data_IF_326012258566
#
_entry.id   IF_326012258566
#
_cell.length_a   1.000
_cell.length_b   1.000
_cell.length_c   1.000
_cell.angle_alpha   90.00
_cell.angle_beta   90.00
_cell.angle_gamma   90.00
#
_symmetry.space_group_name_H-M   'P 1'
#
loop_
_entity.id
_entity.type
_entity.pdbx_description
1 polymer ?
#
# COMPACT_ATOMS: atom_id res chain seq x y z
N UNK A 1 7.96 5.75 28.68
CA UNK A 1 8.27 4.87 27.66
C UNK A 1 7.82 5.13 26.35
N UNK A 2 8.40 5.40 25.11
CA UNK A 2 7.76 5.68 23.93
C UNK A 2 6.84 4.94 23.36
N UNK A 3 5.83 5.68 22.82
CA UNK A 3 4.74 4.86 22.33
C UNK A 3 4.68 5.41 20.78
N UNK A 4 4.58 4.56 19.63
CA UNK A 4 4.47 5.20 18.35
C UNK A 4 3.32 4.31 17.96
N UNK A 5 2.76 5.05 16.48
CA UNK A 5 1.70 4.47 15.50
C UNK A 5 2.66 4.16 14.34
N UNK A 6 2.17 2.77 13.69
CA UNK A 6 2.65 2.13 12.79
C UNK A 6 1.71 1.98 11.82
N UNK A 7 1.58 2.48 10.52
CA UNK A 7 0.65 1.69 9.60
C UNK A 7 1.51 0.75 9.28
N UNK A 8 1.08 -0.58 9.29
CA UNK A 8 1.93 -1.77 8.41
C UNK A 8 1.35 -2.13 7.10
N UNK A 9 1.37 -1.54 5.86
CA UNK A 9 0.71 -1.18 4.56
C UNK A 9 1.21 -2.90 3.83
N UNK A 10 0.55 -2.88 2.64
CA UNK A 10 0.90 -4.31 1.93
C UNK A 10 2.03 -3.76 1.22
N UNK A 11 2.39 -2.20 0.53
CA UNK A 11 3.41 -2.42 -0.61
C UNK A 11 3.89 -1.13 0.42
N UNK A 12 3.53 -0.31 0.57
CA UNK A 12 4.47 0.55 1.85
C UNK A 12 3.89 0.77 3.27
N UNK A 13 4.74 1.11 4.52
CA UNK A 13 4.68 1.07 5.46
C UNK A 13 5.10 2.68 6.41
N UNK A 14 4.51 2.90 7.37
CA UNK A 14 4.73 4.36 7.97
C UNK A 14 4.64 4.53 9.19
N UNK A 15 5.25 5.26 9.74
CA UNK A 15 5.55 5.50 11.29
C UNK A 15 5.46 6.76 11.69
N UNK A 16 4.77 7.15 12.97
CA UNK A 16 4.84 8.20 13.32
C UNK A 16 4.71 8.28 15.09
N UNK A 17 4.80 9.41 14.95
CA UNK A 17 4.60 9.49 16.93
C UNK A 17 3.84 10.88 17.45
N UNK A 18 3.19 10.91 18.56
CA UNK A 18 2.62 11.97 19.13
C UNK A 18 3.22 13.02 19.75
N UNK A 19 3.20 14.41 19.29
CA UNK A 19 4.39 15.65 19.95
C UNK A 19 3.32 16.76 19.59
N UNK A 20 3.51 17.72 20.55
CA UNK A 20 3.02 19.00 20.56
C UNK A 20 1.42 19.07 20.13
N UNK A 21 0.42 18.21 20.61
CA UNK A 21 -0.89 18.14 20.21
C UNK A 21 -1.29 17.28 18.58
N UNK A 22 0.01 16.63 17.78
CA UNK A 22 -0.47 16.87 16.49
C UNK A 22 0.50 15.48 16.42
N UNK A 23 0.41 14.11 15.12
CA UNK A 23 1.33 13.77 15.00
C UNK A 23 1.87 14.14 13.93
N UNK A 24 3.08 13.31 14.47
CA UNK A 24 4.68 13.70 13.35
C UNK A 24 5.09 12.14 12.76
N UNK A 25 4.95 12.27 11.10
CA UNK A 25 5.24 11.37 10.46
C UNK A 25 7.12 10.91 10.52
N UNK A 26 7.69 10.57 10.69
CA UNK A 26 9.20 10.13 10.87
C UNK A 26 9.53 9.66 9.58
N UNK A 27 10.56 10.64 8.87
CA UNK A 27 11.25 10.11 7.49
C UNK A 27 11.99 9.03 7.91
N UNK A 28 12.26 7.76 7.02
CA UNK A 28 13.46 6.93 6.88
C UNK A 28 14.98 7.84 6.48
N UNK A 29 15.62 6.82 6.77
CA UNK A 29 17.08 6.87 6.46
C UNK A 29 17.18 7.10 4.90
N UNK A 30 16.38 6.97 3.81
CA UNK A 30 16.66 7.59 2.93
C UNK A 30 15.56 9.17 2.91
N UNK A 31 15.39 9.46 3.51
CA UNK A 31 14.44 10.77 3.45
C UNK A 31 12.78 10.71 3.37
N UNK A 32 12.33 9.08 2.77
CA UNK A 32 10.75 8.88 2.66
C UNK A 32 10.04 8.79 4.17
N UNK A 33 8.92 9.75 3.76
CA UNK A 33 8.30 9.20 5.24
C UNK A 33 7.48 8.22 5.02
N UNK A 34 7.31 7.33 4.33
CA UNK A 34 6.74 5.90 3.87
C UNK A 34 7.90 5.07 3.46
N UNK A 35 8.14 3.54 3.96
CA UNK A 35 9.12 2.44 3.49
C UNK A 35 8.95 1.40 2.88
N UNK A 36 9.09 1.27 1.65
CA UNK A 36 8.60 -0.23 0.95
C UNK A 36 8.33 -1.47 2.63
N UNK A 37 7.38 -2.18 1.87
CA UNK A 37 7.27 -3.23 2.68
C UNK A 37 7.67 -4.35 2.31
N UNK A 38 9.49 -4.30 2.18
CA UNK A 38 10.27 -4.91 1.25
C UNK A 38 11.02 -6.08 2.32
N UNK A 39 11.36 -7.39 2.26
CA UNK A 39 12.43 -7.83 2.81
C UNK A 39 13.86 -8.54 2.15
N UNK A 40 14.73 -8.28 1.37
CA UNK A 40 15.51 -9.26 1.01
C UNK A 40 16.61 -9.63 1.71
N UNK A 41 17.01 -11.03 1.58
CA UNK A 41 18.45 -12.01 2.32
C UNK A 41 18.94 -11.93 0.71
N UNK A 42 20.45 -11.72 1.12
CA UNK A 42 21.34 -12.08 0.64
C UNK A 42 22.91 -13.12 1.07
N UNK A 43 24.04 -12.70 0.68
CA UNK A 43 24.88 -13.77 1.09
C UNK A 43 25.46 -13.30 2.73
N UNK A 44 25.27 -11.52 2.66
CA UNK A 44 25.88 -10.72 3.16
C UNK A 44 25.29 -10.52 4.66
N UNK A 45 23.93 -10.04 4.30
CA UNK A 45 22.76 -9.43 5.09
C UNK A 45 21.47 -9.51 4.59
N UNK A 46 20.55 -9.01 5.89
CA UNK A 46 19.34 -8.74 5.41
C UNK A 46 18.99 -7.43 5.31
N UNK A 47 18.22 -7.21 4.05
CA UNK A 47 17.69 -5.69 3.79
C UNK A 47 16.74 -5.72 3.93
N UNK A 48 15.76 -4.50 4.45
CA UNK A 48 14.69 -3.60 4.94
C UNK A 48 14.27 -2.85 4.11
N UNK A 49 12.85 -2.24 3.62
CA UNK A 49 12.67 -0.49 2.59
C UNK A 49 13.24 -0.65 1.64
N UNK A 50 13.76 0.54 1.20
CA UNK A 50 14.19 0.80 -0.10
C UNK A 50 15.05 0.07 -0.23
N UNK A 51 16.43 -0.29 0.38
CA UNK A 51 17.38 -1.33 0.14
C UNK A 51 17.07 -2.78 -0.53
N UNK A 52 16.20 -3.05 0.01
CA UNK A 52 15.40 -4.30 -0.10
C UNK A 52 14.33 -4.15 -1.65
N UNK A 53 13.82 -3.38 -2.05
CA UNK A 53 13.06 -3.08 -2.63
C UNK A 53 13.78 -2.77 -4.35
N UNK A 54 15.07 -1.96 -4.15
CA UNK A 54 16.07 -1.49 -4.96
C UNK A 54 17.06 -2.84 -5.22
N UNK A 55 16.83 -3.29 -5.10
CA UNK A 55 18.02 -5.04 -5.31
C UNK A 55 16.90 -5.89 -5.96
N UNK A 56 15.67 -5.76 -5.82
CA UNK A 56 14.42 -7.07 -5.57
C UNK A 56 14.78 -7.74 -6.94
N UNK A 57 14.84 -7.03 -8.27
CA UNK A 57 14.99 -7.51 -9.47
C UNK A 57 16.20 -8.34 -9.82
N UNK A 58 17.64 -8.14 -8.98
CA UNK A 58 18.50 -8.81 -9.11
C UNK A 58 18.68 -10.40 -8.21
N UNK A 59 17.87 -10.32 -7.20
CA UNK A 59 17.68 -11.28 -6.66
C UNK A 59 16.12 -11.33 -5.88
N UNK A 60 15.49 -11.72 -7.03
CA UNK A 60 13.68 -11.36 -7.39
C UNK A 60 13.61 -13.05 -6.33
N UNK A 61 13.98 -14.26 -6.00
CA UNK A 61 13.96 -15.49 -5.26
C UNK A 61 13.65 -15.17 -3.60
N UNK A 62 15.06 -14.28 -3.53
CA UNK A 62 14.80 -14.11 -2.47
C UNK A 62 14.57 -12.72 -1.28
N UNK A 63 13.57 -11.91 -2.28
CA UNK A 63 13.09 -10.81 -2.14
C UNK A 63 11.52 -10.57 -1.83
N UNK A 64 11.25 -10.52 -0.60
CA UNK A 64 9.79 -10.95 0.42
C UNK A 64 9.22 -9.12 -0.03
N UNK A 65 8.23 -9.59 -0.59
CA UNK A 65 7.30 -8.75 -0.49
C UNK A 65 5.72 -8.95 -0.08
N UNK A 66 4.54 -8.16 0.00
CA UNK A 66 2.77 -8.43 0.16
C UNK A 66 2.97 -9.81 1.10
N UNK A 67 3.74 -9.68 2.09
CA UNK A 67 3.40 -11.20 3.52
C UNK A 67 2.12 -10.47 4.24
N UNK A 68 1.86 -9.17 3.90
CA UNK A 68 0.68 -8.98 4.71
C UNK A 68 -1.07 -9.60 4.32
N UNK A 69 -0.70 -10.34 2.77
CA UNK A 69 -1.65 -11.00 1.79
C UNK A 69 -1.92 -12.00 2.76
N UNK A 70 -0.61 -12.72 3.37
CA UNK A 70 -0.18 -14.81 3.70
C UNK A 70 -0.82 -14.56 5.27
N UNK A 71 -0.17 -13.20 5.99
CA UNK A 71 -0.25 -13.23 7.95
C UNK A 71 -1.50 -13.79 7.81
N UNK A 72 -1.63 -14.51 9.16
CA UNK A 72 -2.96 -15.32 9.46
C UNK A 72 -3.56 -16.28 8.48
N UNK A 73 -3.17 -16.48 7.41
CA UNK A 73 -3.66 -17.15 6.39
C UNK A 73 -3.32 -18.70 6.89
N UNK A 74 -4.16 -19.53 6.21
CA UNK A 74 -3.88 -21.33 5.95
C UNK A 74 -3.26 -21.00 4.47
N UNK A 75 -2.31 -22.26 4.24
CA UNK A 75 -1.54 -22.63 3.11
C UNK A 75 -3.02 -22.63 1.97
N UNK A 76 -4.20 -23.53 2.16
CA UNK A 76 -5.15 -24.19 1.41
C UNK A 76 -6.31 -22.91 1.20
N UNK A 77 -6.17 -21.53 1.89
CA UNK A 77 -6.68 -20.41 1.48
C UNK A 77 -6.94 -20.12 -0.25
N UNK A 78 -8.15 -20.05 -0.65
CA UNK A 78 -7.99 -19.64 -2.26
C UNK A 78 -7.63 -18.16 -2.69
N UNK A 79 -7.58 -16.99 -1.84
CA UNK A 79 -6.78 -15.97 -1.78
C UNK A 79 -5.54 -16.13 -1.57
N UNK A 80 -4.49 -17.39 -1.18
CA UNK A 80 -2.97 -17.86 -0.70
C UNK A 80 -2.94 -18.11 -2.44
N UNK A 81 -3.52 -19.26 -2.33
CA UNK A 81 -3.63 -20.07 -3.82
C UNK A 81 -3.77 -19.27 -4.84
N UNK A 82 -4.74 -18.11 -5.27
CA UNK A 82 -4.52 -16.77 -6.04
C UNK A 82 -3.15 -16.29 -6.16
N UNK A 83 -2.70 -15.85 -4.71
CA UNK A 83 -1.30 -14.74 -4.56
C UNK A 83 -0.03 -16.20 -4.96
N UNK A 84 -0.16 -17.11 -4.21
CA UNK A 84 1.34 -17.70 -4.88
C UNK A 84 1.85 -18.00 -6.24
N UNK A 85 0.87 -17.97 -7.32
CA UNK A 85 1.05 -17.66 -8.65
C UNK A 85 1.87 -16.11 -9.59
N UNK A 86 1.90 -15.16 -8.53
CA UNK A 86 2.43 -14.17 -8.97
C UNK A 86 3.67 -13.83 -7.74
N UNK A 87 4.17 -14.51 -7.23
CA UNK A 87 5.34 -14.09 -6.11
C UNK A 87 6.30 -14.80 -7.35
N UNK A 88 7.75 -14.46 -7.18
CA UNK A 88 8.48 -14.91 -7.60
C UNK A 88 9.58 -15.79 -6.59
N UNK A 89 9.11 -15.54 -5.48
CA UNK A 89 10.28 -16.19 -4.37
C UNK A 89 9.03 -17.60 -4.14
N UNK A 90 9.55 -18.52 -3.28
CA UNK A 90 9.09 -20.23 -3.18
C UNK A 90 8.19 -19.93 -2.05
N UNK A 91 7.13 -20.71 -1.46
CA UNK A 91 5.85 -20.39 -0.64
C UNK A 91 5.88 -21.88 -0.36
N UNK A 92 5.69 -22.91 0.62
CA UNK A 92 5.70 -24.16 1.07
C UNK A 92 4.62 -23.90 2.19
N UNK A 93 4.06 -24.93 2.25
CA UNK A 93 2.87 -25.85 3.07
C UNK A 93 3.62 -26.29 4.28
N UNK A 94 3.95 -26.53 5.47
CA UNK A 94 4.22 -26.98 6.43
C UNK A 94 3.15 -27.28 7.76
N UNK A 95 2.59 -28.40 7.82
CA UNK A 95 1.09 -28.64 8.44
C UNK A 95 -0.22 -27.24 8.44
N UNK A 96 -0.01 -27.11 6.93
CA UNK A 96 -1.42 -25.63 7.10
C UNK A 96 -0.68 -24.61 6.69
N UNK A 97 0.07 -24.93 7.34
CA UNK A 97 0.87 -23.11 7.55
C UNK A 97 1.77 -22.38 6.34
N UNK A 98 1.71 -21.51 6.20
CA UNK A 98 2.71 -20.81 5.49
C UNK A 98 3.80 -20.18 5.50
N UNK A 99 4.92 -20.76 4.70
CA UNK A 99 5.86 -20.85 5.07
C UNK A 99 6.85 -20.55 3.53
N UNK A 100 6.98 -19.26 4.00
CA UNK A 100 8.23 -18.89 2.61
C UNK A 100 9.65 -19.12 2.57
N UNK A 101 10.20 -19.79 1.65
CA UNK A 101 10.97 -20.09 1.66
C UNK A 101 12.62 -19.12 0.81
N UNK A 102 13.69 -18.81 1.09
CA UNK A 102 14.80 -17.91 0.87
C UNK A 102 16.12 -18.33 1.12
N UNK A 103 16.99 -18.37 0.35
CA UNK A 103 18.65 -18.17 0.49
C UNK A 103 19.27 -17.05 1.00
N UNK A 104 19.43 -17.24 2.54
CA UNK A 104 20.60 -16.31 3.77
C UNK A 104 21.31 -16.83 4.06
N UNK A 105 22.68 -16.03 3.73
CA UNK A 105 23.83 -16.39 3.87
C UNK A 105 24.63 -17.44 3.15
N UNK A 106 24.09 -18.35 2.37
CA UNK A 106 24.08 -19.69 1.78
C UNK A 106 23.55 -20.77 2.51
N UNK A 107 22.60 -20.97 3.07
CA UNK A 107 21.81 -21.33 3.94
C UNK A 107 19.96 -20.83 2.96
N UNK A 108 19.48 -22.65 3.61
CA UNK A 108 17.70 -22.39 2.89
C UNK A 108 17.27 -21.89 4.22
N UNK A 109 16.59 -20.78 4.86
CA UNK A 109 15.63 -20.66 5.67
C UNK A 109 14.54 -20.41 5.23
N UNK A 110 13.84 -20.47 6.09
CA UNK A 110 12.02 -20.59 6.17
C UNK A 110 11.49 -19.61 6.84
N UNK A 111 10.40 -18.50 6.76
CA UNK A 111 10.30 -18.14 7.35
C UNK A 111 8.48 -17.62 7.25
N UNK A 112 8.12 -17.73 8.42
CA UNK A 112 5.92 -17.16 8.38
C UNK A 112 6.28 -16.00 8.18
N UNK A 113 4.90 -15.46 7.39
CA UNK A 113 4.08 -14.29 7.41
C UNK A 113 4.70 -13.35 8.26
N UNK A 114 4.15 -13.98 9.30
CA UNK A 114 4.33 -12.94 10.60
C UNK A 114 5.93 -12.45 10.70
N UNK A 115 7.00 -13.32 10.87
CA UNK A 115 8.24 -13.27 10.44
C UNK A 115 8.85 -12.35 9.51
N UNK A 116 8.28 -12.14 8.86
CA UNK A 116 9.06 -11.16 7.60
C UNK A 116 7.82 -10.07 8.04
N UNK A 117 6.71 -9.78 8.52
CA UNK A 117 6.12 -9.08 8.89
C UNK A 117 6.92 -8.06 10.16
N UNK A 118 7.59 -8.89 10.93
CA UNK A 118 8.06 -7.98 11.74
C UNK A 118 9.37 -7.32 11.71
N UNK A 119 10.16 -8.30 10.91
CA UNK A 119 11.47 -7.75 10.19
C UNK A 119 10.87 -6.04 9.48
N UNK A 120 9.64 -6.15 9.37
CA UNK A 120 9.59 -4.80 8.30
C UNK A 120 9.01 -3.57 10.14
N UNK A 121 8.48 -4.38 11.03
CA UNK A 121 7.89 -3.59 12.55
C UNK A 121 9.33 -3.10 12.83
N UNK A 122 10.38 -4.25 12.86
CA UNK A 122 11.87 -3.77 13.59
C UNK A 122 12.53 -2.42 12.55
N UNK A 123 12.48 -2.42 11.60
CA UNK A 123 12.67 -1.07 10.75
C UNK A 123 11.99 -0.01 11.39
N UNK A 124 10.54 -0.05 11.59
CA UNK A 124 9.46 1.20 11.54
C UNK A 124 9.80 1.71 12.95
N UNK A 125 10.87 0.61 14.12
CA UNK A 125 10.91 1.10 15.37
C UNK A 125 12.28 1.49 15.32
N UNK A 126 13.38 1.02 14.58
CA UNK A 126 14.71 1.67 13.96
C UNK A 126 14.77 3.03 13.66
N UNK A 127 13.95 3.71 12.74
CA UNK A 127 13.50 4.72 12.20
C UNK A 127 13.27 5.47 13.41
N UNK A 128 12.17 5.08 14.24
CA UNK A 128 11.52 5.75 15.29
C UNK A 128 12.80 6.02 16.92
N UNK A 129 13.44 4.85 16.41
CA UNK A 129 14.66 4.98 17.69
C UNK A 129 15.48 6.03 17.57
N UNK A 130 16.20 5.96 15.94
CA UNK A 130 17.31 7.16 15.41
C UNK A 130 16.50 8.72 15.66
N UNK A 131 15.27 8.68 15.38
CA UNK A 131 14.78 10.14 15.39
C UNK A 131 14.32 10.47 16.90
N UNK A 132 14.01 9.77 17.76
CA UNK A 132 13.79 10.23 18.67
C UNK A 132 14.75 10.22 20.08
N UNK A 133 15.79 9.47 19.53
CA UNK A 133 17.24 8.83 20.69
C UNK A 133 16.52 8.54 21.79
N UNK A 134 15.38 7.77 21.81
CA UNK A 134 15.21 6.55 23.15
C UNK A 134 14.37 5.73 22.61
N UNK A 135 14.99 4.28 23.27
CA UNK A 135 14.35 2.79 23.15
C UNK A 135 12.37 3.04 22.95
N UNK A 136 11.73 2.40 21.56
CA UNK A 136 10.89 2.49 21.81
C UNK A 136 10.21 0.98 21.73
N UNK A 137 9.26 1.20 22.90
CA UNK A 137 9.06 -0.32 23.94
C UNK A 137 7.27 -0.79 23.11
N UNK A 138 6.40 0.25 22.83
CA UNK A 138 5.11 -0.04 22.62
C UNK A 138 4.69 0.73 21.34
N UNK A 139 3.37 0.26 20.69
CA UNK A 139 3.00 0.42 19.46
C UNK A 139 1.37 0.57 19.17
N UNK A 140 1.13 1.08 18.34
CA UNK A 140 -0.26 0.58 18.18
C UNK A 140 -0.13 0.55 16.68
N UNK A 141 -0.59 -0.71 15.75
CA UNK A 141 -0.86 -0.97 14.71
C UNK A 141 -2.30 -1.14 13.95
N UNK A 142 -1.73 -0.69 12.34
CA UNK A 142 -3.42 -0.74 12.18
C UNK A 142 -3.43 -1.96 10.74
N UNK A 143 -4.42 -2.53 10.96
CA UNK A 143 -5.21 -3.82 10.14
C UNK A 143 -6.01 -3.36 9.54
N UNK A 144 -6.19 -3.49 8.17
CA UNK A 144 -7.82 -3.83 7.62
C UNK A 144 -9.26 -4.23 8.22
N UNK A 145 -10.24 -3.73 7.94
CA UNK A 145 -11.18 -3.86 9.29
C UNK A 145 -12.14 -4.94 8.93
N UNK A 146 -11.61 -5.57 7.98
CA UNK A 146 -12.14 -7.46 7.28
C UNK A 146 -11.23 -8.01 8.00
N UNK A 147 -9.93 -7.80 8.34
CA UNK A 147 -8.73 -8.77 9.07
C UNK A 147 -9.75 -9.91 9.94
N UNK A 148 -10.06 -11.00 9.94
CA UNK A 148 -10.52 -12.04 11.13
C UNK A 148 -9.43 -11.89 12.28
N UNK A 149 -9.15 -12.52 13.42
CA UNK A 149 -8.66 -13.00 14.45
C UNK A 149 -7.56 -13.37 14.24
N UNK A 150 -7.43 -14.41 13.24
CA UNK A 150 -6.53 -15.36 13.26
C UNK A 150 -4.93 -14.26 12.43
N UNK A 151 -5.43 -13.58 11.84
CA UNK A 151 -4.77 -12.29 10.84
C UNK A 151 -4.45 -11.30 12.02
N UNK A 152 -5.35 -10.39 12.74
CA UNK A 152 -4.82 -9.44 13.98
C UNK A 152 -3.70 -10.72 15.19
N UNK A 153 -4.46 -11.59 15.40
CA UNK A 153 -3.70 -12.23 16.34
C UNK A 153 -1.88 -12.57 15.99
N UNK A 154 -1.85 -12.80 14.92
CA UNK A 154 -0.41 -12.92 13.73
C UNK A 154 0.28 -11.45 13.36
N UNK A 155 -0.63 -10.34 13.20
CA UNK A 155 -0.37 -9.60 13.18
C UNK A 155 0.53 -8.62 14.92
N UNK A 156 0.04 -9.34 15.76
CA UNK A 156 0.14 -8.98 16.93
C UNK A 156 1.33 -9.65 17.45
N UNK A 157 1.30 -10.97 17.57
CA UNK A 157 2.62 -11.92 17.33
C UNK A 157 3.58 -11.12 16.74
N UNK A 158 3.54 -10.68 15.32
CA UNK A 158 4.85 -9.87 14.55
C UNK A 158 5.49 -8.78 15.18
N UNK A 159 4.37 -8.14 16.28
CA UNK A 159 4.76 -6.71 17.01
C UNK A 159 5.53 -7.36 17.88
N UNK A 160 5.57 -8.55 18.81
CA UNK A 160 6.18 -9.26 20.06
C UNK A 160 7.61 -9.75 19.42
N UNK A 161 7.39 -10.23 18.17
CA UNK A 161 8.97 -10.72 17.31
C UNK A 161 9.91 -9.65 17.51
N UNK A 162 9.16 -8.82 16.61
CA UNK A 162 9.93 -7.17 16.80
C UNK A 162 10.75 -7.14 18.19
N UNK A 163 9.89 -6.89 19.19
CA UNK A 163 10.25 -7.08 20.52
C UNK A 163 9.24 -4.95 21.03
N UNK A 164 8.41 -5.14 20.10
CA UNK A 164 6.72 -4.28 20.40
C UNK A 164 6.21 -4.61 21.24
N UNK A 165 5.62 -4.13 22.20
CA UNK A 165 4.43 -4.12 22.90
C UNK A 165 2.89 -3.65 22.20
N UNK A 166 2.36 -4.33 21.54
CA UNK A 166 0.95 -3.96 20.62
C UNK A 166 -0.13 -3.72 21.62
N UNK A 167 -0.18 -1.89 21.88
CA UNK A 167 -1.32 -1.40 22.76
C UNK A 167 -2.35 -1.83 22.26
N UNK A 168 -2.14 -1.58 21.09
CA UNK A 168 -3.55 -1.64 20.06
C UNK A 168 -2.93 -2.25 18.67
N UNK A 169 -4.14 -3.30 18.62
CA UNK A 169 -4.57 -3.21 17.29
C UNK A 169 -5.59 -2.54 16.67
N UNK A 170 -5.55 -1.59 15.69
CA UNK A 170 -6.57 -0.80 15.10
C UNK A 170 -7.19 -0.77 13.44
N UNK A 171 -8.24 -0.22 13.56
CA UNK A 171 -8.95 -0.84 11.79
C UNK A 171 -8.17 0.73 10.96
N UNK A 172 -7.66 0.19 9.85
CA UNK A 172 -7.17 1.33 9.15
C UNK A 172 -8.45 2.59 8.67
N UNK A 173 -9.24 1.67 8.64
CA UNK A 173 -10.40 3.07 8.14
C UNK A 173 -10.57 3.91 9.59
N UNK A 174 -10.83 2.99 10.97
CA UNK A 174 -10.98 3.74 11.86
C UNK A 174 -9.59 5.02 12.21
N UNK A 175 -8.57 4.40 12.05
CA UNK A 175 -6.90 5.58 12.04
C UNK A 175 -7.41 6.49 11.21
N UNK A 176 -7.74 6.26 10.12
CA UNK A 176 -7.61 7.45 9.00
C UNK A 176 -9.00 8.61 9.77
N UNK A 177 -9.86 8.11 10.21
CA UNK A 177 -11.27 8.92 10.78
C UNK A 177 -10.83 9.67 11.74
N UNK A 178 -9.83 8.60 12.81
CA UNK A 178 -9.07 10.34 14.05
C UNK A 178 -7.63 10.79 13.86
N UNK A 179 -7.13 10.54 12.02
CA UNK A 179 -6.62 11.23 11.91
C UNK A 179 -7.00 12.38 11.61
N UNK A 180 -8.14 12.38 10.49
CA UNK A 180 -8.86 13.51 10.40
C UNK A 180 -9.62 14.22 11.31
N UNK A 181 -9.43 14.11 12.61
CA UNK A 181 -10.41 14.51 13.27
C UNK A 181 -11.77 14.50 13.35
N UNK A 182 -11.92 13.46 12.72
CA UNK A 182 -13.74 13.48 12.85
C UNK A 182 -14.27 12.94 14.25
N UNK A 183 -14.14 11.99 15.16
CA UNK A 183 -13.83 11.78 16.23
C UNK A 183 -14.03 13.33 17.21
N UNK A 184 -13.91 14.36 17.05
CA UNK A 184 -14.18 15.98 18.01
C UNK A 184 -15.03 17.02 17.11
N UNK A 185 -15.31 16.21 15.67
CA UNK A 185 -16.21 17.57 15.14
C UNK A 185 -17.92 16.99 15.15
N UNK A 186 -18.52 16.18 16.23
CA UNK A 186 -19.92 16.23 16.02
C UNK A 186 -20.78 16.28 17.33
N UNK A 187 -21.90 16.88 17.23
CA UNK A 187 -23.11 16.70 17.76
C UNK A 187 -23.84 15.74 16.75
N UNK A 188 -23.98 14.67 17.37
CA UNK A 188 -24.81 13.71 16.69
C UNK A 188 -24.30 12.58 15.80
N UNK A 189 -24.80 11.36 14.97
CA UNK A 189 -24.28 10.99 14.07
C UNK A 189 -23.82 10.92 13.06
N UNK A 190 -22.37 10.77 12.54
CA UNK A 190 -21.85 10.90 11.32
C UNK A 190 -21.49 9.69 10.59
N UNK A 191 -22.73 9.47 9.05
CA UNK A 191 -21.41 8.48 8.55
C UNK A 191 -20.26 9.19 7.13
N UNK A 192 -19.51 8.33 7.33
CA UNK A 192 -17.91 8.91 6.87
C UNK A 192 -17.55 7.67 6.01
N UNK A 193 -17.64 7.82 4.97
CA UNK A 193 -16.76 7.26 3.80
C UNK A 193 -15.16 7.15 3.52
N UNK A 194 -14.48 6.00 4.18
CA UNK A 194 -12.89 6.04 3.75
C UNK A 194 -12.69 5.50 2.34
N UNK A 195 -11.88 6.06 1.58
CA UNK A 195 -11.77 5.75 0.40
C UNK A 195 -10.29 5.47 0.22
N UNK A 196 -9.76 4.38 0.37
CA UNK A 196 -8.27 3.81 0.83
C UNK A 196 -7.52 3.03 -0.47
N UNK A 197 -6.95 3.71 -1.16
CA UNK A 197 -6.25 3.37 -2.69
C UNK A 197 -4.93 3.43 -2.67
N UNK A 198 -4.13 2.13 -2.27
CA UNK A 198 -2.80 2.22 -2.39
C UNK A 198 -1.94 1.94 -3.36
N UNK A 199 -1.11 1.58 -3.18
CA UNK A 199 -0.25 1.03 -4.29
C UNK A 199 -0.54 -0.33 -4.92
N UNK A 200 -0.96 -1.49 -4.38
CA UNK A 200 -1.30 -2.99 -4.43
C UNK A 200 -3.18 -3.30 -3.71
N UNK A 201 -3.49 -2.31 -3.02
CA UNK A 201 -4.86 -3.01 -3.06
C UNK A 201 -5.93 -1.30 -3.00
N UNK A 202 -7.13 -1.57 -2.81
CA UNK A 202 -8.19 -0.54 -2.64
C UNK A 202 -9.26 -1.32 -1.76
N UNK A 203 -9.17 -0.61 -0.69
CA UNK A 203 -9.98 -0.78 0.58
C UNK A 203 -11.44 0.76 0.48
N UNK A 204 -12.51 0.48 0.80
CA UNK A 204 -13.59 1.10 0.69
C UNK A 204 -14.29 0.89 2.12
N UNK A 205 -14.58 1.65 3.52
CA UNK A 205 -14.90 1.31 4.59
C UNK A 205 -16.21 2.38 4.71
N UNK A 206 -17.36 2.15 5.13
CA UNK A 206 -18.33 3.07 5.53
C UNK A 206 -18.57 2.55 6.97
N UNK A 207 -18.13 4.03 7.45
CA UNK A 207 -18.08 4.14 9.11
C UNK A 207 -19.05 5.47 9.46
N UNK A 208 -19.87 4.94 10.68
CA UNK A 208 -20.52 5.95 12.07
C UNK A 208 -20.20 5.93 12.73
N UNK A 209 -19.80 7.43 13.25
CA UNK A 209 -19.19 8.15 13.77
C UNK A 209 -20.27 8.61 15.16
N UNK A 210 -20.47 8.07 16.43
CA UNK A 210 -21.56 8.95 17.23
C UNK A 210 -20.93 8.77 18.69
N UNK A 211 -20.62 9.86 19.55
CA UNK A 211 -19.80 10.27 20.75
C UNK A 211 -18.53 9.54 20.82
N UNK A 212 -17.47 9.95 19.88
CA UNK A 212 -16.64 9.23 20.03
C UNK A 212 -16.21 7.39 19.52
N UNK A 213 -17.64 7.10 19.63
CA UNK A 213 -17.32 5.45 18.96
C UNK A 213 -17.40 5.26 17.49
N UNK A 214 -16.42 4.33 17.06
CA UNK A 214 -16.61 4.39 15.81
C UNK A 214 -16.87 2.73 15.43
N UNK A 215 -18.13 2.53 14.47
CA UNK A 215 -18.40 1.17 13.83
C UNK A 215 -18.31 1.56 12.44
N UNK A 216 -17.58 0.61 11.92
CA UNK A 216 -17.51 0.31 11.00
C UNK A 216 -18.66 -0.55 9.74
N UNK A 217 -19.66 0.04 9.36
CA UNK A 217 -21.17 -0.52 9.12
C UNK A 217 -20.93 -1.19 7.61
N UNK A 218 -19.89 -1.32 6.98
CA UNK A 218 -19.36 -1.98 5.96
C UNK A 218 -18.51 -1.87 5.30
N UNK A 219 -17.61 -3.16 4.83
CA UNK A 219 -16.63 -2.94 3.75
C UNK A 219 -16.66 -3.69 2.34
N UNK A 220 -15.99 -2.86 1.25
CA UNK A 220 -15.53 -4.00 -0.14
C UNK A 220 -14.26 -3.05 -0.58
N UNK A 221 -14.07 -3.48 -1.65
CA UNK A 221 -12.10 -3.44 -2.19
C UNK A 221 -12.41 -4.85 -2.94
N UNK A 222 -10.92 -4.11 -3.70
CA UNK A 222 -10.07 -5.03 -4.78
C UNK A 222 -8.72 -5.48 -4.03
N UNK A 223 -8.38 -6.21 -3.96
CA UNK A 223 -6.97 -6.86 -3.52
C UNK A 223 -6.08 -6.77 -4.60
N UNK A 224 -6.22 -6.09 -5.62
CA UNK A 224 -5.54 -6.12 -7.16
C UNK A 224 -6.27 -4.95 -7.83
N UNK A 225 -6.40 -4.27 -7.35
CA UNK A 225 -6.79 -2.51 -7.91
C UNK A 225 -5.80 -1.80 -6.98
N UNK A 226 -4.65 -1.08 -7.63
CA UNK A 226 -4.11 0.20 -6.89
C UNK A 226 -3.11 0.75 -7.80
N UNK A 227 -2.32 1.28 -7.44
CA UNK A 227 -1.47 1.90 -7.89
C UNK A 227 -0.58 1.46 -9.19
N UNK A 228 -0.05 0.18 -8.89
CA UNK A 228 0.81 -0.60 -9.56
C UNK A 228 0.10 -0.93 -10.80
N UNK A 229 -1.29 -1.05 -11.05
CA UNK A 229 -2.19 -1.66 -12.08
C UNK A 229 -2.03 -0.39 -13.15
N UNK A 230 -2.11 0.73 -12.56
CA UNK A 230 -2.14 2.10 -13.23
C UNK A 230 -0.48 1.95 -14.32
N UNK A 231 0.36 1.98 -12.94
CA UNK A 231 1.92 1.88 -13.75
C UNK A 231 1.86 0.57 -14.72
N UNK A 232 1.30 -0.76 -14.35
CA UNK A 232 1.41 -2.03 -15.34
C UNK A 232 0.81 -1.75 -17.08
N UNK A 233 -0.50 -0.26 -16.95
CA UNK A 233 -1.00 -0.40 -18.14
C UNK A 233 0.21 0.94 -18.95
N UNK A 234 0.58 1.35 -18.44
CA UNK A 234 1.47 2.71 -18.93
C UNK A 234 2.76 1.77 -19.94
N UNK A 235 3.37 0.63 -18.61
CA UNK A 235 4.57 -0.35 -19.22
C UNK A 235 3.91 -0.93 -20.41
N UNK A 236 2.81 -1.49 -20.18
CA UNK A 236 2.35 -2.09 -21.59
C UNK A 236 2.34 -0.82 -23.20
N UNK A 237 1.42 0.08 -22.74
CA UNK A 237 1.78 1.40 -24.02
C UNK A 237 2.79 1.47 -24.32
N UNK A 238 3.56 1.37 -23.60
CA UNK A 238 5.02 2.28 -24.07
C UNK A 238 6.26 0.89 -24.50
N UNK A 239 5.96 -0.59 -23.93
CA UNK A 239 6.29 -1.43 -24.79
C UNK A 239 5.66 -1.38 -25.72
N UNK A 240 4.42 -1.33 -26.44
CA UNK A 240 3.73 -1.52 -27.52
C UNK A 240 4.60 -0.06 -28.62
N UNK A 241 4.85 0.56 -28.22
CA UNK A 241 5.24 2.09 -28.57
C UNK A 241 6.82 2.03 -29.32
N UNK A 242 7.42 1.44 -28.02
CA UNK A 242 9.14 1.06 -28.42
C UNK A 242 8.94 -0.01 -29.45
N UNK A 243 8.21 -1.29 -29.55
CA UNK A 243 8.11 -2.32 -30.69
C UNK A 243 7.59 -1.95 -31.80
N UNK A 244 6.97 -1.16 -31.65
CA UNK A 244 6.44 -0.33 -33.19
C UNK A 244 7.76 0.45 -33.59
N UNK A 245 8.21 1.02 -32.87
CA UNK A 245 8.69 2.44 -33.59
C UNK A 245 10.14 1.47 -33.88
N UNK A 246 10.98 0.00 -32.99
CA UNK A 246 12.24 -0.27 -33.26
C UNK A 246 12.43 -1.69 -33.83
N UNK A 247 10.88 -2.05 -33.93
CA UNK A 247 10.85 -3.69 -34.60
C UNK A 247 11.39 -4.50 -33.41
N UNK A 248 11.56 -4.52 -32.17
CA UNK A 248 12.12 -5.11 -31.18
C UNK A 248 10.98 -5.35 -29.86
N UNK A 249 11.19 -6.21 -29.06
CA UNK A 249 10.43 -6.26 -27.93
C UNK A 249 11.08 -6.44 -26.45
N UNK A 250 11.11 -4.83 -26.09
CA UNK A 250 11.97 -4.73 -24.53
C UNK A 250 11.23 -5.88 -23.78
N UNK A 251 10.33 -6.64 -23.86
CA UNK A 251 9.36 -7.07 -22.49
C UNK A 251 10.13 -8.88 -22.38
N UNK A 252 11.08 -9.02 -23.61
CA UNK A 252 11.88 -9.78 -23.67
C UNK A 252 13.39 -10.05 -22.57
N UNK A 253 12.66 -9.04 -21.70
CA UNK A 253 14.48 -8.22 -20.74
C UNK A 253 14.05 -7.74 -19.53
N UNK A 254 13.49 -8.49 -18.17
CA UNK A 254 13.20 -8.16 -17.16
C UNK A 254 13.86 -6.82 -16.71
N UNK A 255 14.96 -6.91 -16.94
CA UNK A 255 15.78 -5.40 -16.44
C UNK A 255 15.52 -4.24 -17.08
N UNK A 256 14.91 -4.29 -18.46
CA UNK A 256 14.50 -3.22 -19.49
C UNK A 256 13.03 -3.02 -18.58
N UNK A 257 12.36 -3.86 -18.66
CA UNK A 257 10.96 -3.89 -18.14
C UNK A 257 10.73 -2.76 -16.99
N UNK A 258 11.51 -3.51 -15.81
CA UNK A 258 12.01 -2.86 -14.46
C UNK A 258 11.99 -1.14 -14.75
N UNK A 259 13.01 -0.97 -15.53
CA UNK A 259 13.49 0.40 -15.77
C UNK A 259 12.43 1.41 -16.32
N UNK A 260 11.61 0.71 -17.13
CA UNK A 260 10.56 1.25 -17.52
C UNK A 260 9.22 1.60 -16.57
N UNK A 261 9.24 0.24 -15.84
CA UNK A 261 8.36 0.37 -14.59
C UNK A 261 8.37 1.64 -13.50
N UNK A 262 9.51 1.93 -13.69
CA UNK A 262 9.91 3.19 -12.69
C UNK A 262 9.76 4.48 -12.88
N UNK A 263 10.10 3.99 -14.68
CA UNK A 263 9.94 5.40 -15.17
C UNK A 263 8.64 5.80 -15.29
N UNK A 264 7.74 4.94 -15.65
CA UNK A 264 5.92 4.74 -15.67
C UNK A 264 5.27 5.01 -14.36
N UNK A 265 6.03 4.66 -13.07
CA UNK A 265 5.59 4.60 -11.63
C UNK A 265 5.71 7.28 -11.32
N UNK A 266 6.66 7.37 -11.79
CA UNK A 266 7.61 8.58 -11.65
C UNK A 266 5.95 9.24 -12.21
N UNK A 267 6.89 9.06 -14.26
CA UNK A 267 5.69 9.64 -14.68
C UNK A 267 3.87 9.53 -14.23
N UNK A 268 3.30 8.64 -13.39
CA UNK A 268 2.46 8.64 -12.94
C UNK A 268 2.24 9.86 -11.65
N UNK A 269 2.76 9.78 -10.99
CA UNK A 269 2.98 10.50 -10.01
C UNK A 269 2.95 12.22 -10.25
N UNK A 270 4.17 12.69 -11.56
CA UNK A 270 4.15 13.57 -12.14
C UNK A 270 2.52 14.14 -12.60
N UNK A 271 2.06 13.21 -13.55
CA UNK A 271 0.11 13.43 -13.87
C UNK A 271 -0.58 13.91 -12.44
N UNK A 272 -0.39 13.26 -11.30
CA UNK A 272 -1.21 14.12 -9.93
C UNK A 272 -1.49 15.00 -10.08
N UNK A 273 0.17 15.97 -10.58
CA UNK A 273 -0.59 17.19 -10.72
C UNK A 273 -0.20 18.29 -12.20
N UNK A 274 0.94 17.87 -13.01
CA UNK A 274 1.52 18.10 -14.11
C UNK A 274 0.02 17.42 -15.38
N UNK A 275 0.03 18.57 -16.63
CA UNK A 275 -0.55 17.83 -17.01
C UNK A 275 0.46 16.92 -18.82
N UNK A 276 1.11 16.95 -18.64
CA UNK A 276 2.29 15.98 -18.92
C UNK A 276 3.31 15.39 -18.50
N UNK A 277 4.01 14.45 -18.68
CA UNK A 277 4.98 13.59 -18.25
C UNK A 277 6.14 13.28 -19.42
N UNK A 278 7.55 13.38 -18.80
CA UNK A 278 8.83 12.66 -19.81
C UNK A 278 9.41 11.77 -19.77
N UNK A 279 9.44 10.67 -20.18
CA UNK A 279 9.98 9.46 -20.16
C UNK A 279 11.01 9.52 -20.91
N UNK A 280 12.51 9.06 -19.98
CA UNK A 280 14.00 9.49 -20.48
C UNK A 280 14.65 8.64 -19.98
N UNK A 281 15.11 7.30 -20.96
CA UNK A 281 15.78 5.89 -20.54
C UNK A 281 16.80 6.05 -21.48
N UNK A 282 17.99 6.38 -21.20
CA UNK A 282 19.23 5.89 -22.38
C UNK A 282 19.24 4.46 -22.11
N UNK A 283 19.31 3.88 -23.25
CA UNK A 283 20.08 2.08 -23.45
C UNK A 283 19.29 1.45 -22.89
N UNK A 284 17.81 1.88 -23.24
CA UNK A 284 16.75 0.93 -22.62
C UNK A 284 16.76 -0.44 -23.00
N UNK A 285 17.00 -0.67 -24.51
CA UNK A 285 16.90 -2.48 -24.48
C UNK A 285 17.46 -1.91 -25.96
N UNK A 286 19.01 -3.04 -25.97
CA UNK A 286 19.59 -3.67 -27.04
C UNK A 286 21.04 -2.26 -27.19
N UNK A 287 20.81 -0.89 -26.59
CA UNK A 287 21.80 -0.06 -26.64
C UNK A 287 20.44 1.30 -27.45
N UNK A 288 19.22 0.53 -27.49
CA UNK A 288 18.43 2.18 -28.05
C UNK A 288 18.02 2.83 -26.77
N UNK A 289 17.86 3.70 -26.70
CA UNK A 289 17.18 5.42 -25.98
C UNK A 289 15.82 5.07 -26.45
N UNK A 290 15.15 5.45 -25.45
CA UNK A 290 13.57 5.73 -25.38
C UNK A 290 12.82 7.26 -24.60
N UNK A 291 12.74 7.98 -25.23
CA UNK A 291 12.55 8.80 -25.40
C UNK A 291 10.99 9.32 -25.81
N UNK A 292 10.19 9.79 -24.83
CA UNK A 292 8.75 9.75 -24.83
C UNK A 292 7.91 10.68 -24.09
N UNK A 293 6.70 11.00 -24.13
CA UNK A 293 6.28 11.81 -22.87
C UNK A 293 4.64 11.32 -22.98
N UNK A 294 3.90 11.37 -21.82
CA UNK A 294 2.46 10.99 -22.07
C UNK A 294 1.55 12.54 -21.24
N UNK A 295 0.54 12.60 -21.71
CA UNK A 295 -0.56 13.42 -21.03
C UNK A 295 -1.17 12.68 -19.82
N UNK A 296 -1.79 13.69 -19.48
CA UNK A 296 -2.76 13.07 -17.99
C UNK A 296 -3.74 12.86 -18.92
N UNK A 297 -4.36 13.14 -20.08
CA UNK A 297 -5.29 12.79 -20.71
C UNK A 297 -5.41 11.22 -20.97
N UNK A 298 -4.20 11.59 -21.82
CA UNK A 298 -3.84 9.93 -22.20
C UNK A 298 -4.05 8.56 -21.30
N UNK A 299 -3.27 8.91 -19.78
CA UNK A 299 -3.11 8.37 -19.22
C UNK A 299 -4.78 8.07 -18.44
N UNK A 300 -5.21 8.71 -18.12
CA UNK A 300 -6.74 8.68 -17.52
C UNK A 300 -7.61 7.62 -18.73
N UNK A 301 -7.61 8.02 -20.38
CA UNK A 301 -7.90 7.39 -21.13
C UNK A 301 -7.52 5.86 -21.17
N UNK A 302 -5.76 5.92 -20.67
CA UNK A 302 -5.78 4.48 -20.72
C UNK A 302 -6.51 3.13 -19.85
N UNK A 303 -6.07 4.39 -18.47
CA UNK A 303 -6.73 3.77 -17.07
C UNK A 303 -8.44 3.82 -16.96
N UNK A 304 -9.19 4.30 -17.48
CA UNK A 304 -10.51 4.67 -17.27
C UNK A 304 -11.44 3.37 -16.94
N UNK A 305 -11.18 2.15 -17.29
CA UNK A 305 -12.30 1.01 -17.21
C UNK A 305 -11.67 0.48 -15.58
N UNK A 306 -10.16 0.93 -15.14
CA UNK A 306 -9.76 0.86 -13.65
C UNK A 306 -10.03 1.80 -12.78
N UNK A 307 -10.49 2.74 -13.17
CA UNK A 307 -11.13 4.28 -12.19
C UNK A 307 -12.70 3.82 -11.81
N UNK A 308 -13.37 3.40 -13.68
CA UNK A 308 -14.96 2.91 -13.63
C UNK A 308 -14.99 1.77 -12.28
N UNK A 309 -14.09 0.69 -11.91
CA UNK A 309 -14.03 -0.40 -11.43
C UNK A 309 -13.94 0.11 -9.44
N UNK A 310 -12.95 0.85 -9.36
CA UNK A 310 -13.54 1.55 -8.12
C UNK A 310 -14.39 2.21 -7.28
N UNK A 311 -15.16 2.44 -8.01
CA UNK A 311 -16.71 2.91 -7.97
C UNK A 311 -17.42 1.75 -7.55
N UNK A 312 -17.01 0.08 -7.99
CA UNK A 312 -18.24 -0.64 -7.87
C UNK A 312 -18.22 -1.21 -5.89
N UNK A 313 -16.55 -1.41 -5.42
CA UNK A 313 -17.26 -1.17 -4.06
C UNK A 313 -17.93 -0.13 -3.35
N UNK A 314 -17.32 1.35 -3.89
CA UNK A 314 -18.30 2.77 -3.05
C UNK A 314 -19.79 2.01 -3.04
N UNK A 315 -20.34 1.63 -3.99
CA UNK A 315 -21.53 1.66 -4.18
C UNK A 315 -21.64 0.01 -3.49
N UNK A 316 -21.36 -0.95 -3.67
CA UNK A 316 -21.40 -2.32 -2.42
C UNK A 316 -21.44 -1.56 -1.44
N UNK A 317 -20.60 -0.98 -0.59
CA UNK A 317 -20.73 -0.74 0.47
C UNK A 317 -21.41 0.48 1.22
N UNK A 318 -22.48 1.45 0.01
CA UNK A 318 -23.96 2.22 0.72
C UNK A 318 -25.17 0.93 0.50
N UNK A 319 -24.84 -0.06 -0.17
CA UNK A 319 -26.04 -0.88 -0.36
C UNK A 319 -25.52 -1.90 0.83
N UNK A 320 -24.83 -2.58 1.35
CA UNK A 320 -24.51 -3.47 2.24
C UNK A 320 -24.95 -2.89 3.57
N UNK A 321 -24.61 -1.47 3.95
CA UNK A 321 -24.85 -0.90 4.98
C UNK A 321 -25.99 0.04 5.26
N UNK A 322 -26.61 -0.19 3.93
CA UNK A 322 -28.09 0.09 3.85
C UNK A 322 -28.31 2.31 4.36
N UNK A 323 -27.10 2.62 3.87
CA UNK A 323 -26.94 4.03 4.12
C UNK A 323 -26.88 4.92 2.46
N UNK A 324 -28.09 5.97 2.25
CA UNK A 324 -28.28 6.63 1.29
C UNK A 324 -26.86 7.25 0.80
N UNK A 325 -26.56 7.43 -0.33
CA UNK A 325 -25.33 8.33 -0.34
C UNK A 325 -25.18 9.48 -0.05
N UNK A 326 -26.56 10.01 -0.01
CA UNK A 326 -27.34 11.72 0.49
C UNK A 326 -26.63 11.83 2.14
N UNK A 327 -26.51 10.57 2.68
CA UNK A 327 -26.54 10.63 4.17
C UNK A 327 -24.99 10.12 4.42
N UNK A 328 -24.12 10.39 3.23
CA UNK A 328 -22.75 10.76 3.82
C UNK A 328 -22.49 11.90 3.83
N UNK A 329 -21.75 12.19 5.46
CA UNK A 329 -21.49 12.86 6.08
C UNK A 329 -20.07 14.13 4.96
N UNK A 330 -18.94 13.26 5.15
CA UNK A 330 -17.53 13.20 4.75
C UNK A 330 -17.13 11.88 4.31
N UNK A 331 -15.87 11.88 3.42
CA UNK A 331 -15.42 11.67 2.16
C UNK A 331 -14.12 11.34 2.66
N UNK A 332 -13.56 10.90 2.81
CA UNK A 332 -12.19 10.56 3.63
C UNK A 332 -11.33 9.92 2.32
N UNK A 333 -10.25 10.83 1.97
CA UNK A 333 -8.82 9.86 1.10
C UNK A 333 -7.65 9.28 1.87
N UNK A 334 -7.23 8.43 1.80
CA UNK A 334 -6.29 7.72 1.99
C UNK A 334 -5.95 6.72 1.05
N UNK A 335 -4.25 6.33 1.02
CA UNK A 335 -3.45 6.08 -0.07
C UNK A 335 -2.87 6.86 -1.41
N UNK A 336 -1.57 6.73 -1.84
CA UNK A 336 -0.83 7.91 -2.42
C UNK A 336 -1.91 7.30 -3.82
N UNK A 337 -2.54 6.68 -4.44
CA UNK A 337 -3.72 6.47 -5.86
C UNK A 337 -4.71 7.28 -5.93
N UNK A 338 -5.13 7.85 -4.45
CA UNK A 338 -5.91 8.52 -4.53
C UNK A 338 -5.78 10.42 -4.80
N UNK A 339 -4.28 10.53 -5.01
CA UNK A 339 -4.03 11.70 -5.62
C UNK A 339 -4.43 11.92 -7.14
N UNK A 340 -4.49 10.94 -7.95
CA UNK A 340 -4.99 10.76 -8.99
C UNK A 340 -6.51 11.86 -9.13
N UNK A 341 -5.98 12.71 -10.16
CA UNK A 341 -7.65 13.70 -10.51
C UNK A 341 -8.74 12.94 -11.33
N UNK A 342 -8.73 11.81 -11.84
CA UNK A 342 -9.37 11.18 -12.20
C UNK A 342 -10.78 10.49 -11.26
N UNK A 343 -9.61 9.67 -10.67
CA UNK A 343 -10.53 9.19 -9.17
C UNK A 343 -11.14 9.81 -8.49
N UNK A 344 -10.39 11.49 -7.89
CA UNK A 344 -11.48 12.24 -7.12
C UNK A 344 -12.46 12.66 -7.53
N UNK A 345 -12.71 13.27 -9.10
CA UNK A 345 -13.69 13.76 -10.13
C UNK A 345 -14.76 12.50 -9.91
N UNK A 346 -14.53 11.09 -9.95
CA UNK A 346 -15.29 10.22 -9.83
C UNK A 346 -16.30 9.81 -8.86
N UNK A 347 -15.16 10.19 -7.95
CA UNK A 347 -15.81 10.21 -6.48
C UNK A 347 -17.03 11.37 -6.00
N UNK A 348 -15.90 12.59 -6.30
CA UNK A 348 -16.98 13.61 -5.97
C UNK A 348 -18.42 13.81 -7.25
N UNK A 349 -17.87 13.57 -8.11
CA UNK A 349 -19.61 13.37 -9.11
C UNK A 349 -19.95 12.32 -8.59
N UNK A 350 -19.91 11.23 -8.30
CA UNK A 350 -21.00 9.95 -7.74
C UNK A 350 -21.62 10.47 -6.37
N UNK A 351 -21.14 11.16 -5.85
CA UNK A 351 -21.72 11.72 -4.48
C UNK A 351 -22.02 13.49 -4.86
N UNK A 352 -22.74 13.75 -5.79
CA UNK A 352 -22.95 14.87 -6.43
C UNK A 352 -22.58 16.04 -6.29
N UNK A 353 -21.09 16.17 -6.42
CA UNK A 353 -20.22 17.43 -6.15
C UNK A 353 -19.73 17.56 -4.88
N UNK A 354 -20.06 16.60 -3.88
CA UNK A 354 -19.40 16.28 -2.03
C UNK A 354 -17.97 16.84 -2.59
N UNK A 355 -17.80 17.69 -1.61
CA UNK A 355 -16.16 18.28 -1.05
C UNK A 355 -15.36 16.89 -0.50
N UNK A 356 -14.13 16.53 -0.93
CA UNK A 356 -13.53 15.55 -0.34
C UNK A 356 -12.76 15.54 0.49
N UNK A 357 -11.84 15.08 1.85
CA UNK A 357 -11.33 15.11 2.53
C UNK A 357 -10.15 15.03 2.23
N UNK A 358 -9.71 16.51 1.92
CA UNK A 358 -7.58 16.43 1.66
C UNK A 358 -6.94 17.06 2.16
N UNK A 359 -6.86 17.13 4.19
CA UNK A 359 -5.95 18.26 4.94
C UNK A 359 -4.99 17.32 5.09
N UNK A 360 -5.34 16.18 4.96
CA UNK A 360 -3.77 15.35 5.14
C UNK A 360 -3.69 14.95 4.06
N UNK A 361 -2.23 14.66 4.39
CA UNK A 361 -1.35 13.57 3.06
C UNK A 361 -1.64 12.50 3.12
N UNK A 362 -2.47 12.04 1.79
CA UNK A 362 -2.91 10.50 2.05
C UNK A 362 -2.25 9.14 1.81
N UNK A 363 -0.70 9.31 1.85
CA UNK A 363 0.01 8.23 2.05
C UNK A 363 0.56 8.52 3.69
N UNK A 364 -0.30 9.38 5.07
CA UNK A 364 0.46 9.64 6.20
C UNK A 364 -0.94 9.41 6.62
N UNK A 365 -1.89 9.58 6.58
CA UNK A 365 -3.73 9.17 6.89
C UNK A 365 -3.56 8.11 7.77
#
# INVERSE_FOLDING_TARGET
MVAIGIDLGTTYSCVGFWKDNRCEIIANDQGNRTTPSYVAFTNEERLIGDSAKNQANANPCNSVYDAKRLIGRDFSDPVVQAELKLFPFDVDNKDGKIHINVEYKGEQKSFKPEEISSMILTKMKDIAEAYLGETVTDAVVTVPAYFNDSQRNSTRDACLIAGLNPLRIINEPTAAAIAYGLDKKSDGEKNVLIFDMGGGTFDCSLLTIEDGIFEVKATAGDTHLGGEDFDNILVQHFAQEFKRKNKQDLMESKKSVRRLKTACERAKRTLSSGNTASIELDSLYEGIDFFTSVTRAKFESLCMHLFQKSMEPVQKVLRDSKISKNNVHDIVLVGGSTRIPKVQQLLSEFFNGKELCKSINPDEA
#
